data_IF_807798904471
#
_entry.id   IF_807798904471
#
_cell.length_a   1.000
_cell.length_b   1.000
_cell.length_c   1.000
_cell.angle_alpha   90.00
_cell.angle_beta   90.00
_cell.angle_gamma   90.00
#
_symmetry.space_group_name_H-M   'P 1'
#
loop_
_entity.id
_entity.type
_entity.pdbx_description
1 polymer ?
#
# COMPACT_ATOMS: atom_id res chain seq x y z
N UNK A 1 -22.61 -0.24 -17.68
CA UNK A 1 -21.78 -1.09 -17.80
C UNK A 1 -21.37 -1.96 -16.52
N UNK A 2 -21.48 -3.46 -16.86
CA UNK A 2 -21.16 -4.12 -15.68
C UNK A 2 -20.01 -4.05 -15.15
N UNK A 3 -19.40 -4.25 -14.01
CA UNK A 3 -18.75 -4.04 -13.42
C UNK A 3 -17.58 -5.45 -13.84
N UNK A 4 -16.55 -5.49 -14.26
CA UNK A 4 -15.70 -7.11 -14.71
C UNK A 4 -14.24 -6.40 -13.99
N UNK A 5 -13.86 -6.79 -12.88
CA UNK A 5 -12.59 -6.89 -12.18
C UNK A 5 -11.17 -7.13 -13.24
N UNK A 6 -10.21 -6.64 -13.37
CA UNK A 6 -9.38 -7.12 -14.35
C UNK A 6 -7.76 -6.73 -13.62
N UNK A 7 -6.91 -7.98 -13.71
CA UNK A 7 -5.72 -7.88 -13.67
C UNK A 7 -4.93 -7.23 -14.94
N UNK A 8 -4.27 -6.31 -15.05
CA UNK A 8 -3.34 -5.81 -16.05
C UNK A 8 -2.34 -6.94 -15.98
N UNK A 9 -1.55 -7.29 -17.69
CA UNK A 9 -0.71 -8.06 -17.82
C UNK A 9 0.89 -8.24 -16.99
N UNK A 10 1.01 -6.92 -16.44
CA UNK A 10 1.91 -7.08 -15.78
C UNK A 10 1.72 -8.03 -13.66
N UNK A 11 0.93 -8.24 -13.83
CA UNK A 11 0.31 -8.76 -12.13
C UNK A 11 -0.39 -10.24 -12.98
N UNK A 12 -0.03 -10.25 -13.95
CA UNK A 12 -0.77 -11.89 -14.13
C UNK A 12 -0.86 -13.33 -12.70
N UNK A 13 0.35 -13.09 -12.05
CA UNK A 13 0.51 -13.95 -10.83
C UNK A 13 -0.45 -13.40 -9.73
N UNK A 14 -1.34 -12.34 -9.62
CA UNK A 14 -1.88 -12.24 -8.63
C UNK A 14 -3.67 -12.82 -9.12
N UNK A 15 -3.81 -13.32 -10.48
CA UNK A 15 -5.21 -13.62 -10.48
C UNK A 15 -5.49 -14.91 -10.13
N UNK A 16 -4.11 -15.57 -9.30
CA UNK A 16 -4.82 -16.72 -8.20
C UNK A 16 -5.40 -15.93 -7.22
N UNK A 17 -5.01 -14.90 -6.89
CA UNK A 17 -6.17 -13.97 -5.51
C UNK A 17 -7.45 -13.37 -6.02
N UNK A 18 -8.04 -13.28 -7.06
CA UNK A 18 -8.61 -12.78 -7.96
C UNK A 18 -9.88 -12.80 -6.66
N UNK A 19 -10.51 -13.69 -6.39
CA UNK A 19 -11.91 -13.77 -5.18
C UNK A 19 -11.46 -13.16 -4.13
N UNK A 20 -10.05 -13.21 -3.96
CA UNK A 20 -9.60 -12.69 -1.99
C UNK A 20 -9.95 -11.26 -2.13
N UNK A 21 -9.71 -10.27 -3.54
CA UNK A 21 -9.53 -8.93 -4.40
C UNK A 21 -10.75 -8.56 -4.61
N UNK A 22 -11.48 -8.78 -4.63
CA UNK A 22 -13.20 -8.95 -5.22
C UNK A 22 -14.19 -8.94 -3.59
N UNK A 23 -13.74 -9.67 -2.69
CA UNK A 23 -14.22 -9.68 -1.66
C UNK A 23 -13.92 -8.32 -0.52
N UNK A 24 -12.39 -8.45 -0.61
CA UNK A 24 -12.38 -7.06 -0.48
C UNK A 24 -12.64 -5.76 -1.04
N UNK A 25 -12.78 -5.87 -2.23
CA UNK A 25 -13.75 -4.58 -2.84
C UNK A 25 -15.05 -4.56 -2.37
N UNK A 26 -15.81 -5.52 -2.91
CA UNK A 26 -16.94 -5.76 -2.20
C UNK A 26 -17.29 -4.59 -0.62
N UNK A 27 -16.36 -5.63 0.16
CA UNK A 27 -16.40 -4.80 1.77
C UNK A 27 -16.09 -2.94 1.69
N UNK A 28 -15.03 -2.66 0.18
CA UNK A 28 -14.68 -1.68 0.77
C UNK A 28 -16.11 -0.73 -0.32
N UNK A 29 -16.52 -1.03 -1.07
CA UNK A 29 -18.12 -0.52 -1.46
C UNK A 29 -18.87 -0.90 -0.86
N UNK A 30 -19.20 -1.29 -0.07
CA UNK A 30 -20.18 -1.08 0.86
C UNK A 30 -19.86 -0.78 2.57
N UNK A 31 -19.12 -2.00 3.01
CA UNK A 31 -18.50 -1.16 4.75
C UNK A 31 -18.05 -0.06 4.81
N UNK A 32 -16.60 0.05 4.10
CA UNK A 32 -15.40 0.84 4.06
C UNK A 32 -16.18 2.82 3.61
N UNK A 33 -17.21 2.28 2.45
CA UNK A 33 -18.04 3.35 2.06
C UNK A 33 -18.91 4.16 3.08
N UNK A 34 -19.54 3.39 4.05
CA UNK A 34 -20.55 3.50 4.97
C UNK A 34 -20.30 4.20 6.12
N UNK A 35 -18.92 3.51 6.70
CA UNK A 35 -17.79 3.73 7.44
C UNK A 35 -16.95 4.62 7.88
N UNK A 36 -16.90 5.75 6.31
CA UNK A 36 -16.47 6.99 6.21
C UNK A 36 -15.13 6.28 5.81
N UNK A 37 -14.15 5.32 5.86
CA UNK A 37 -13.03 4.74 5.64
C UNK A 37 -12.56 5.18 3.99
N UNK A 38 -13.51 5.09 3.05
CA UNK A 38 -12.99 5.84 1.59
C UNK A 38 -14.48 6.63 1.38
N UNK A 39 -14.09 7.61 0.51
CA UNK A 39 -15.44 7.97 -0.63
C UNK A 39 -16.10 7.45 -1.40
N UNK A 40 -17.21 7.47 -1.56
CA UNK A 40 -17.76 6.98 -2.25
C UNK A 40 -17.30 7.25 -3.71
N UNK A 41 -17.38 6.26 -4.47
CA UNK A 41 -16.98 5.91 -5.84
C UNK A 41 -17.34 4.85 -6.79
N UNK A 42 -17.49 5.24 -8.11
CA UNK A 42 -17.94 3.99 -9.04
C UNK A 42 -16.86 2.69 -8.56
N UNK A 43 -17.28 2.02 -9.07
CA UNK A 43 -17.10 0.01 -8.35
C UNK A 43 -15.93 0.00 -9.59
N UNK A 44 -15.25 0.74 -11.00
CA UNK A 44 -14.81 0.27 -11.37
C UNK A 44 -13.40 1.06 -10.90
N UNK A 45 -13.65 2.34 -10.75
CA UNK A 45 -12.39 3.44 -9.64
C UNK A 45 -11.85 2.63 -8.70
N UNK A 46 -12.80 2.16 -7.31
CA UNK A 46 -12.03 1.90 -6.57
C UNK A 46 -11.25 0.44 -6.46
N UNK A 47 -11.89 -0.81 -8.08
CA UNK A 47 -10.69 -1.84 -8.55
C UNK A 47 -9.77 -1.34 -8.88
N UNK A 48 -9.80 -0.36 -9.85
CA UNK A 48 -8.39 0.10 -10.63
C UNK A 48 -7.38 1.18 -9.69
N UNK A 49 -7.94 1.71 -8.87
CA UNK A 49 -7.27 2.94 -7.88
C UNK A 49 -7.05 2.04 -6.75
N UNK A 50 -7.77 1.57 -6.14
CA UNK A 50 -7.69 0.49 -4.92
C UNK A 50 -7.03 -0.58 -4.77
N UNK A 51 -7.19 -1.16 -6.04
CA UNK A 51 -6.73 -2.80 -5.56
C UNK A 51 -5.70 -2.73 -6.69
N UNK A 52 -5.84 -2.35 -7.95
CA UNK A 52 -4.88 -3.05 -9.22
C UNK A 52 -3.37 -2.09 -8.78
N UNK A 53 -3.84 -0.90 -8.38
CA UNK A 53 -2.56 0.17 -8.27
C UNK A 53 -1.78 -0.56 -6.91
N UNK A 54 -2.43 -0.79 -5.93
CA UNK A 54 -1.63 -1.67 -4.31
C UNK A 54 -0.92 -3.21 -4.74
N UNK A 55 -1.60 -3.34 -5.72
CA UNK A 55 -0.74 -4.46 -5.87
C UNK A 55 0.74 -4.30 -6.99
N UNK A 56 0.68 -2.98 -7.43
CA UNK A 56 2.44 -2.56 -8.09
C UNK A 56 3.18 -2.42 -6.27
N UNK A 57 2.61 -2.37 -5.40
CA UNK A 57 3.96 -1.90 -4.60
C UNK A 57 3.97 -3.65 -4.06
N UNK A 58 3.21 -4.85 -3.89
CA UNK A 58 3.32 -6.36 -4.16
C UNK A 58 4.60 -5.70 -4.70
N UNK A 59 4.72 -5.92 -5.99
CA UNK A 59 5.18 -6.14 -7.58
C UNK A 59 7.04 -5.80 -7.51
N UNK A 60 6.92 -3.98 -6.50
CA UNK A 60 8.26 -3.74 -5.75
C UNK A 60 8.97 -4.54 -4.82
N UNK A 61 8.00 -4.72 -3.58
CA UNK A 61 8.01 -5.70 -2.79
C UNK A 61 9.38 -6.85 -2.72
N UNK A 62 8.47 -7.58 -4.37
CA UNK A 62 9.16 -8.99 -4.25
C UNK A 62 10.53 -8.49 -4.83
N UNK A 63 10.30 -7.47 -5.44
CA UNK A 63 12.27 -7.16 -5.91
C UNK A 63 12.91 -6.31 -5.19
N UNK A 64 12.81 -6.16 -3.65
CA UNK A 64 13.92 -5.74 -2.96
C UNK A 64 14.25 -7.43 -2.13
N UNK A 65 15.38 -7.35 -1.96
CA UNK A 65 16.38 -8.33 -1.97
C UNK A 65 16.30 -8.32 -0.25
N UNK A 66 15.75 -7.33 0.56
CA UNK A 66 15.75 -7.73 2.45
C UNK A 66 14.57 -8.29 2.76
N UNK A 67 14.06 -9.75 2.48
CA UNK A 67 13.19 -10.10 2.92
C UNK A 67 12.05 -10.43 4.13
N UNK A 68 13.53 -10.15 5.17
CA UNK A 68 12.74 -10.63 6.34
C UNK A 68 12.37 -9.39 7.24
N UNK A 69 12.41 -8.13 6.84
CA UNK A 69 11.52 -6.97 7.25
C UNK A 69 9.83 -6.79 7.39
N UNK A 70 9.60 -6.55 8.11
CA UNK A 70 8.42 -5.81 8.79
C UNK A 70 7.98 -4.85 7.88
N UNK A 71 6.65 -5.32 6.92
CA UNK A 71 6.25 -4.01 6.12
C UNK A 71 5.23 -3.56 6.44
N UNK A 72 5.31 -1.89 7.11
CA UNK A 72 4.32 -0.81 7.73
C UNK A 72 3.30 -0.11 6.91
N UNK A 73 2.33 -0.40 6.59
CA UNK A 73 1.33 0.46 5.51
C UNK A 73 0.83 1.96 6.80
N UNK A 74 1.45 2.89 6.19
CA UNK A 74 1.39 4.27 7.31
C UNK A 74 0.46 5.01 6.53
N UNK A 75 -0.54 5.23 7.57
CA UNK A 75 -1.75 6.48 7.20
C UNK A 75 -2.69 5.58 6.25
N UNK A 76 -2.90 4.14 6.66
CA UNK A 76 -3.56 2.66 5.76
C UNK A 76 -5.26 3.24 5.64
N UNK A 77 -5.66 3.62 6.20
CA UNK A 77 -7.13 4.50 6.11
C UNK A 77 -7.77 3.25 5.64
N UNK A 78 -8.45 2.76 4.71
CA UNK A 78 -8.77 1.32 4.38
C UNK A 78 -8.56 0.44 4.41
N UNK A 79 -7.23 0.43 4.62
CA UNK A 79 -6.18 -1.26 4.20
C UNK A 79 -5.82 -0.60 3.06
N UNK A 80 -5.23 0.27 2.67
CA UNK A 80 -4.63 0.92 1.31
C UNK A 80 -3.14 1.22 1.28
N UNK A 81 -2.44 0.51 0.89
CA UNK A 81 -2.73 0.12 -0.15
C UNK A 81 -1.99 -1.55 0.41
N UNK A 82 -2.14 -1.74 2.07
CA UNK A 82 -1.70 -2.90 2.58
C UNK A 82 -2.66 -4.31 2.25
N UNK A 83 -3.58 -3.82 2.46
CA UNK A 83 -4.50 -5.44 2.58
C UNK A 83 -4.80 -6.05 1.16
N UNK A 84 -4.57 -5.52 -0.22
CA UNK A 84 -4.51 -5.56 -1.18
C UNK A 84 -2.87 -6.35 -1.43
N UNK A 85 -1.97 -5.78 -0.94
CA UNK A 85 -0.28 -6.85 -0.74
C UNK A 85 -0.29 -7.45 0.27
N UNK A 86 -1.25 -7.59 1.22
CA UNK A 86 -1.14 -8.47 2.34
C UNK A 86 -1.60 -10.16 1.40
N UNK A 87 -2.58 -10.17 0.95
CA UNK A 87 -3.62 -10.35 0.08
C UNK A 87 -2.58 -11.85 -0.90
N UNK A 88 -1.89 -11.05 -1.62
CA UNK A 88 -1.05 -11.66 -2.73
C UNK A 88 0.27 -12.12 -2.11
N UNK A 89 1.01 -11.77 -0.99
CA UNK A 89 1.99 -12.02 -0.04
C UNK A 89 1.99 -12.45 0.84
N UNK A 90 1.46 -14.06 1.31
CA UNK A 90 0.80 -14.54 1.95
C UNK A 90 2.32 -14.67 3.04
N UNK A 91 3.13 -14.69 2.42
CA UNK A 91 4.12 -15.23 3.28
C UNK A 91 5.11 -14.14 4.23
N UNK A 92 4.48 -12.69 3.67
CA UNK A 92 4.97 -12.01 4.51
C UNK A 92 4.30 -10.96 5.70
N UNK A 93 4.61 -10.19 6.34
CA UNK A 93 4.20 -9.85 7.39
C UNK A 93 3.80 -8.27 7.64
N UNK A 94 2.68 -7.72 7.61
CA UNK A 94 1.98 -6.55 7.10
C UNK A 94 1.47 -5.51 8.74
N UNK A 95 2.18 -4.81 9.06
CA UNK A 95 1.17 -4.48 10.12
C UNK A 95 0.63 -2.53 9.71
N UNK A 96 -0.43 -2.68 9.61
CA UNK A 96 -1.64 -1.63 9.01
C UNK A 96 -1.76 -0.62 10.48
N UNK A 97 -1.38 0.77 10.15
CA UNK A 97 -0.76 1.76 11.03
C UNK A 97 -2.09 2.99 10.35
N UNK A 98 -3.01 3.47 11.51
CA UNK A 98 -4.05 4.41 10.95
C UNK A 98 -4.23 4.99 12.75
N UNK A 99 -3.87 6.52 13.24
CA UNK A 99 -3.96 6.67 14.12
C UNK A 99 -5.56 6.75 14.29
N UNK A 100 -6.45 6.90 13.42
CA UNK A 100 -7.80 6.73 14.10
C UNK A 100 -8.18 5.60 14.56
N UNK A 101 -8.74 5.45 15.80
CA UNK A 101 -9.66 4.59 16.67
C UNK A 101 -10.81 3.46 15.82
N UNK A 102 -11.42 4.35 15.18
CA UNK A 102 -12.50 3.76 14.36
C UNK A 102 -12.44 3.43 13.42
N UNK A 103 -11.34 3.88 12.42
CA UNK A 103 -10.48 3.02 11.41
C UNK A 103 -9.78 1.40 11.77
N UNK A 104 -9.19 1.83 12.79
CA UNK A 104 -8.39 0.79 13.48
C UNK A 104 -9.07 -0.53 13.86
N UNK A 105 -10.28 -0.24 14.26
CA UNK A 105 -11.17 -0.87 14.81
C UNK A 105 -11.99 -1.63 13.84
N UNK A 106 -12.04 -0.89 12.80
CA UNK A 106 -12.88 -1.71 11.15
C UNK A 106 -11.47 -2.47 10.24
N UNK A 107 -10.50 -1.94 10.36
CA UNK A 107 -9.64 -2.92 9.83
C UNK A 107 -9.24 -4.37 10.61
N UNK A 108 -9.80 -4.37 12.05
CA UNK A 108 -9.11 -5.52 12.69
C UNK A 108 -10.83 -6.25 12.32
N UNK A 109 -11.35 -5.63 12.08
CA UNK A 109 -12.78 -6.50 11.55
C UNK A 109 -12.44 -7.35 10.36
N UNK A 110 -11.96 -6.46 9.38
CA UNK A 110 -11.88 -7.13 8.22
C UNK A 110 -10.65 -7.95 8.08
N UNK A 111 -9.70 -7.97 9.00
CA UNK A 111 -8.43 -8.82 9.41
C UNK A 111 -9.57 -10.04 9.53
N UNK A 112 -10.82 -10.59 10.54
CA UNK A 112 -11.40 -11.53 10.96
C UNK A 112 -11.72 -11.92 9.71
N UNK A 113 -12.68 -11.13 9.12
CA UNK A 113 -13.83 -11.37 8.14
C UNK A 113 -12.99 -12.19 6.84
N UNK A 114 -11.98 -11.46 5.77
CA UNK A 114 -10.31 -11.78 5.23
C UNK A 114 -9.59 -12.97 5.35
N UNK A 115 -9.69 -13.55 6.25
CA UNK A 115 -8.67 -14.21 7.17
C UNK A 115 -7.08 -13.93 7.28
N UNK A 116 -7.09 -13.09 7.26
CA UNK A 116 -5.25 -12.17 7.07
C UNK A 116 -4.91 -12.78 8.46
N UNK A 117 -4.20 -14.00 8.47
CA UNK A 117 -3.33 -14.04 9.06
C UNK A 117 -1.96 -13.53 9.38
N UNK A 118 -1.41 -13.03 8.32
CA UNK A 118 -0.47 -12.18 7.90
C UNK A 118 0.02 -10.68 8.36
N UNK A 119 -1.21 -9.91 8.81
CA UNK A 119 -1.82 -8.64 8.86
C UNK A 119 -1.86 -8.74 10.31
N UNK A 120 -1.37 -7.88 11.40
CA UNK A 120 -1.59 -6.86 12.30
C UNK A 120 -2.34 -5.23 12.08
N UNK A 121 -2.86 -5.05 13.13
CA UNK A 121 -3.22 -3.63 12.89
C UNK A 121 -2.99 -2.41 14.07
N UNK A 122 -2.38 -1.63 14.04
CA UNK A 122 -1.47 -1.05 15.42
C UNK A 122 -2.82 0.37 14.84
N UNK A 123 -3.02 1.38 16.13
CA UNK A 123 -3.35 2.21 15.99
C UNK A 123 -2.98 3.50 17.14
N UNK A 124 -1.73 3.78 16.40
CA UNK A 124 -0.87 4.47 16.12
C UNK A 124 -0.57 5.66 15.10
N UNK A 125 0.12 7.23 15.93
CA UNK A 125 0.77 7.26 15.02
C UNK A 125 1.94 6.58 14.08
N UNK A 126 2.00 7.44 12.74
CA UNK A 126 3.01 7.30 11.97
C UNK A 126 4.58 7.04 12.64
N UNK A 127 4.46 8.41 13.08
CA UNK A 127 6.07 8.70 13.75
C UNK A 127 6.38 7.79 14.63
N UNK A 128 5.35 7.46 15.23
CA UNK A 128 5.74 6.26 16.90
C UNK A 128 6.59 4.90 16.18
N UNK A 129 5.80 4.48 14.72
CA UNK A 129 6.67 2.89 14.00
C UNK A 129 7.58 3.43 13.27
N UNK A 130 8.11 4.15 13.14
CA UNK A 130 9.30 5.36 12.23
C UNK A 130 10.54 4.43 13.28
N UNK A 131 11.30 3.61 12.50
CA UNK A 131 12.35 2.60 13.15
C UNK A 131 13.24 2.07 11.80
N UNK A 132 14.64 1.98 12.15
CA UNK A 132 15.55 1.46 11.10
C UNK A 132 15.55 -0.29 10.87
N UNK A 133 16.22 -0.53 10.15
CA UNK A 133 15.26 -1.45 9.45
C UNK A 133 14.66 -2.54 9.10
N UNK A 134 13.25 -1.40 8.73
CA UNK A 134 12.42 -1.78 8.21
C UNK A 134 11.71 -1.39 6.88
N UNK A 135 10.42 -1.70 6.30
CA UNK A 135 10.25 -1.60 5.41
C UNK A 135 8.30 -0.72 5.15
N UNK A 136 8.36 0.35 4.42
CA UNK A 136 7.27 1.03 4.83
C UNK A 136 6.58 1.45 3.49
N UNK A 137 5.22 1.53 3.36
CA UNK A 137 4.51 1.45 2.33
C UNK A 137 3.66 2.60 2.67
N UNK A 138 3.21 3.67 1.83
CA UNK A 138 1.94 4.36 1.49
C UNK A 138 1.63 5.26 0.26
N UNK A 139 0.30 4.97 0.68
CA UNK A 139 -0.53 5.70 -1.01
C UNK A 139 -1.35 7.08 -0.21
N UNK A 140 -1.37 8.47 -0.54
CA UNK A 140 -2.17 9.59 -0.17
C UNK A 140 -2.13 9.87 0.59
N UNK A 141 -1.03 9.35 1.60
CA UNK A 141 -0.86 9.88 3.34
C UNK A 141 0.40 11.21 3.19
N UNK A 142 1.52 10.75 2.70
CA UNK A 142 2.42 12.09 2.94
C UNK A 142 3.27 11.31 1.49
N UNK A 143 3.70 12.66 1.07
CA UNK A 143 4.43 13.05 -0.09
C UNK A 143 5.87 12.55 -0.47
N UNK A 144 6.41 12.49 -1.41
CA UNK A 144 8.09 11.43 -1.30
C UNK A 144 9.13 12.91 -1.02
N UNK A 145 8.52 13.85 -0.86
CA UNK A 145 9.64 14.76 -0.23
C UNK A 145 9.32 15.38 1.28
N UNK A 146 8.00 14.70 1.86
CA UNK A 146 8.55 14.91 3.04
C UNK A 146 8.51 13.20 3.92
N UNK A 147 8.77 12.32 3.16
CA UNK A 147 9.31 11.16 3.68
C UNK A 147 10.74 11.19 3.60
N UNK A 148 11.26 11.94 2.62
CA UNK A 148 12.69 12.43 2.60
C UNK A 148 13.21 12.80 3.91
N UNK A 149 12.42 13.72 4.66
CA UNK A 149 12.43 14.26 5.68
C UNK A 149 12.27 13.77 7.17
N UNK A 150 11.21 12.96 6.85
CA UNK A 150 10.86 11.97 7.80
C UNK A 150 12.21 10.53 8.18
N UNK A 151 12.19 10.25 7.52
CA UNK A 151 13.44 9.09 7.53
C UNK A 151 14.82 9.09 7.74
N UNK A 152 15.35 10.63 7.20
CA UNK A 152 16.69 10.92 7.07
C UNK A 152 17.41 10.45 8.07
N UNK A 153 16.92 10.35 9.21
CA UNK A 153 18.12 10.05 10.66
C UNK A 153 17.73 8.62 10.64
N UNK A 154 17.04 7.83 9.93
CA UNK A 154 17.11 6.05 10.15
C UNK A 154 17.95 5.35 9.01
N UNK A 155 18.50 4.37 9.36
CA UNK A 155 19.49 3.26 8.45
C UNK A 155 18.79 2.09 8.06
N UNK A 156 19.08 2.10 6.95
CA UNK A 156 18.57 0.37 6.36
C UNK A 156 17.39 0.53 6.31
N UNK A 157 16.46 1.50 5.87
CA UNK A 157 15.16 1.84 5.72
C UNK A 157 14.36 1.57 3.89
N UNK A 158 13.68 0.91 3.65
CA UNK A 158 13.22 1.26 2.13
C UNK A 158 11.57 1.66 2.45
N UNK A 159 11.60 2.93 2.13
CA UNK A 159 9.76 3.26 1.62
C UNK A 159 9.40 3.52 0.16
N UNK A 160 8.31 2.99 0.22
CA UNK A 160 7.21 2.90 -1.26
C UNK A 160 6.45 3.75 -1.46
N UNK A 161 6.05 5.04 -1.67
CA UNK A 161 5.32 5.75 -1.65
C UNK A 161 5.03 6.15 -3.08
N UNK A 162 3.18 5.96 -2.81
CA UNK A 162 2.35 6.66 -4.15
C UNK A 162 2.93 8.03 -4.34
N UNK A 163 3.06 8.50 -5.93
CA UNK A 163 4.11 10.07 -6.36
C UNK A 163 3.15 10.19 -7.24
N UNK A 164 3.57 11.83 -8.16
CA UNK A 164 3.00 12.60 -8.94
C UNK A 164 3.49 12.67 -10.13
N UNK A 165 4.97 11.78 -10.45
CA UNK A 165 6.30 11.69 -11.12
C UNK A 165 7.32 12.67 -11.10
N UNK A 166 6.66 13.64 -10.31
CA UNK A 166 8.13 14.72 -9.61
C UNK A 166 9.25 14.41 -9.49
N UNK A 167 10.63 14.76 -10.58
CA UNK A 167 11.96 14.68 -9.97
C UNK A 167 12.24 15.14 -8.53
N UNK A 168 13.03 14.24 -7.99
CA UNK A 168 13.10 14.36 -6.26
C UNK A 168 15.05 14.63 -6.64
N UNK A 169 15.09 16.08 -6.52
CA UNK A 169 16.54 16.25 -6.74
C UNK A 169 16.97 16.40 -5.25
N UNK A 170 17.93 15.06 -4.88
CA UNK A 170 18.31 15.05 -3.31
C UNK A 170 19.27 14.36 -3.17
N UNK A 171 20.09 15.08 -2.04
CA UNK A 171 21.27 14.13 -1.38
C UNK A 171 21.38 12.63 -1.89
N UNK A 172 22.13 12.26 -3.48
CA UNK A 172 22.42 10.99 -3.96
C UNK A 172 23.79 10.15 -2.54
N UNK A 173 24.35 10.50 -1.86
CA UNK A 173 25.09 10.12 -0.75
C UNK A 173 24.34 9.03 0.33
N UNK A 174 23.03 10.06 0.97
CA UNK A 174 22.48 9.33 2.01
C UNK A 174 20.96 8.55 1.63
N UNK A 175 20.41 8.70 0.35
CA UNK A 175 19.33 8.34 -0.37
C UNK A 175 19.51 7.60 -1.82
N UNK A 176 18.78 6.46 -2.02
CA UNK A 176 18.70 6.21 -3.68
C UNK A 176 17.23 6.39 -3.97
N UNK A 177 16.74 6.92 -4.40
CA UNK A 177 15.52 7.08 -5.26
C UNK A 177 15.43 6.24 -6.34
N UNK A 178 14.61 5.61 -6.49
CA UNK A 178 14.14 5.02 -7.95
C UNK A 178 13.10 5.13 -7.86
N UNK A 179 12.15 5.79 -8.85
CA UNK A 179 10.63 6.12 -9.47
C UNK A 179 10.59 4.81 -10.64
N UNK A 180 9.22 4.30 -10.21
CA UNK A 180 8.55 3.54 -11.09
C UNK A 180 7.75 4.36 -11.60
N UNK A 181 7.17 3.62 -12.98
CA UNK A 181 6.17 4.01 -14.11
C UNK A 181 5.17 2.82 -14.32
N UNK A 182 4.01 2.42 -14.25
CA UNK A 182 3.34 1.44 -14.32
C UNK A 182 1.90 2.19 -15.15
N UNK A 183 1.13 1.72 -15.65
CA UNK A 183 -0.45 1.58 -16.07
C UNK A 183 -1.30 0.48 -15.53
N UNK A 184 -2.04 1.29 -15.18
CA UNK A 184 -3.37 0.77 -14.40
C UNK A 184 -4.24 -0.18 -15.17
N UNK A 185 -4.63 0.49 -16.50
CA UNK A 185 -5.54 0.50 -17.89
C UNK A 185 -4.79 1.15 -18.72
N UNK A 186 -5.22 0.97 -20.55
CA UNK A 186 -4.42 1.36 -21.49
C UNK A 186 -4.26 3.12 -21.04
N UNK A 187 -4.78 4.24 -20.03
CA UNK A 187 -4.60 5.28 -20.18
C UNK A 187 -4.11 6.11 -18.78
N UNK A 188 -4.70 4.81 -18.10
CA UNK A 188 -4.30 5.49 -16.55
C UNK A 188 -2.34 5.11 -16.40
N UNK A 189 -1.59 6.03 -16.04
CA UNK A 189 -0.12 6.00 -15.60
C UNK A 189 0.07 6.32 -14.36
N UNK A 190 0.77 5.48 -13.32
CA UNK A 190 0.79 5.83 -12.19
C UNK A 190 2.19 6.02 -11.78
N UNK A 191 3.27 6.31 -10.77
CA UNK A 191 4.29 6.43 -10.56
C UNK A 191 4.35 6.09 -8.90
N UNK A 192 5.31 5.56 -8.45
CA UNK A 192 5.80 5.33 -6.98
C UNK A 192 7.60 5.03 -7.20
N UNK A 193 7.08 6.55 -6.08
CA UNK A 193 8.81 6.56 -5.21
C UNK A 193 9.30 5.11 -4.69
N UNK A 194 10.25 4.45 -4.33
CA UNK A 194 11.27 3.45 -4.05
C UNK A 194 12.27 4.51 -3.33
N UNK A 195 11.89 4.15 -2.01
CA UNK A 195 13.75 5.29 -1.10
C UNK A 195 14.30 4.52 -0.40
N UNK A 196 15.48 4.20 -0.59
CA UNK A 196 16.04 3.51 -0.01
C UNK A 196 17.04 4.60 1.20
N UNK A 197 17.09 4.28 2.67
CA UNK A 197 18.34 4.70 2.76
C UNK A 197 19.46 3.82 3.27
N UNK A 198 20.55 3.82 3.28
CA UNK A 198 21.79 3.31 3.49
C UNK A 198 21.91 3.28 4.70
#
# INVERSE_FOLDING_TARGET
MTFEPQIPSWGNEYKNYLERLKSYHDWLCKTGINNGLISEKPLQYVWDEFIVHSLYFGKILQNIKNNDKNIYDLGTGGGIPGIPVALTNPNKLFTLVDISESRAFELQRLKNILNLENVEVFNESADAVLTDNNTYISRCFISSKDVLKNIKQLKNVTYIVSSNGENLNENKEKFHVKQEKFTINSTNIRHIDVINVK
#
